data_IF_602609632130
#
_entry.id   IF_602609632130
#
_cell.length_a   1.000
_cell.length_b   1.000
_cell.length_c   1.000
_cell.angle_alpha   90.00
_cell.angle_beta   90.00
_cell.angle_gamma   90.00
#
_symmetry.space_group_name_H-M   'P 1'
#
loop_
_entity.id
_entity.type
_entity.pdbx_description
1 polymer ?
#
# COMPACT_ATOMS: atom_id res chain seq x y z
N UNK A 1 61.80 -1.62 -33.23
CA UNK A 1 61.08 -0.76 -32.15
C UNK A 1 60.43 -1.15 -31.10
N UNK A 2 61.69 -1.53 -29.78
CA UNK A 2 61.54 -1.20 -28.32
C UNK A 2 59.81 -1.14 -27.94
N UNK A 3 59.16 -1.61 -26.61
CA UNK A 3 59.62 -1.97 -25.73
C UNK A 3 58.34 -2.43 -24.92
N UNK A 4 58.57 -3.74 -23.66
CA UNK A 4 58.72 -4.56 -22.41
C UNK A 4 57.43 -5.01 -22.35
N UNK A 5 57.31 -6.11 -21.87
CA UNK A 5 56.35 -6.83 -21.30
C UNK A 5 56.62 -7.55 -20.15
N UNK A 6 57.28 -7.28 -18.79
CA UNK A 6 58.48 -8.17 -17.70
C UNK A 6 56.77 -8.96 -17.13
N UNK A 7 57.25 -10.36 -16.86
CA UNK A 7 56.44 -10.78 -16.31
C UNK A 7 56.89 -11.19 -14.57
N UNK A 8 56.29 -10.53 -13.81
CA UNK A 8 56.19 -10.52 -12.34
C UNK A 8 55.46 -12.03 -11.36
N UNK A 9 56.37 -12.72 -11.59
CA UNK A 9 56.21 -13.38 -10.35
C UNK A 9 55.76 -13.46 -9.44
N UNK A 10 54.52 -13.32 -8.38
CA UNK A 10 54.49 -13.21 -6.96
C UNK A 10 54.71 -14.41 -6.15
N UNK A 11 55.52 -14.36 -5.73
CA UNK A 11 55.61 -15.68 -4.29
C UNK A 11 55.01 -14.89 -3.25
N UNK A 12 53.75 -15.56 -2.66
CA UNK A 12 53.08 -15.56 -1.55
C UNK A 12 54.26 -16.36 -0.64
N UNK A 13 54.98 -15.20 0.61
CA UNK A 13 55.02 -15.51 1.63
C UNK A 13 53.98 -15.71 2.57
N UNK A 14 53.89 -17.25 3.15
CA UNK A 14 52.95 -17.09 4.20
C UNK A 14 53.52 -17.11 5.58
N UNK A 15 53.36 -15.73 5.83
CA UNK A 15 53.81 -15.48 7.06
C UNK A 15 52.55 -15.48 8.47
N UNK A 16 52.75 -16.28 9.13
CA UNK A 16 52.20 -17.00 10.18
C UNK A 16 52.58 -16.05 11.35
N UNK A 17 51.66 -15.01 11.04
CA UNK A 17 51.41 -13.94 12.96
C UNK A 17 50.60 -15.21 13.37
N UNK A 18 51.26 -15.31 15.03
CA UNK A 18 50.31 -16.03 15.80
C UNK A 18 50.12 -14.64 16.95
N UNK A 19 49.42 -14.40 16.72
CA UNK A 19 48.55 -13.08 17.44
C UNK A 19 48.26 -13.79 18.92
N UNK A 20 48.37 -12.86 19.99
CA UNK A 20 48.46 -13.83 21.11
C UNK A 20 46.99 -13.78 20.88
N UNK A 21 45.85 -14.56 21.56
CA UNK A 21 44.89 -15.15 22.29
C UNK A 21 44.72 -14.70 23.41
N UNK A 22 44.22 -13.25 23.04
CA UNK A 22 43.57 -12.59 24.36
C UNK A 22 42.37 -13.15 24.91
N UNK A 23 42.95 -13.72 25.99
CA UNK A 23 41.62 -14.79 26.47
C UNK A 23 40.41 -13.45 27.35
N UNK A 24 39.53 -13.83 26.69
CA UNK A 24 38.58 -13.25 27.24
C UNK A 24 38.17 -13.79 28.40
N UNK A 25 38.22 -13.05 29.43
CA UNK A 25 37.96 -12.87 31.10
C UNK A 25 36.49 -13.92 31.12
N UNK A 26 36.41 -14.65 31.21
CA UNK A 26 34.82 -15.45 31.54
C UNK A 26 34.32 -14.41 32.36
N UNK A 27 33.20 -13.78 31.56
CA UNK A 27 32.48 -12.79 32.69
C UNK A 27 31.85 -11.49 32.05
N UNK A 28 32.59 -10.93 30.70
CA UNK A 28 31.95 -9.64 30.55
C UNK A 28 30.89 -10.20 29.22
N UNK A 29 30.23 -9.17 29.02
CA UNK A 29 29.01 -9.17 27.77
C UNK A 29 30.12 -8.59 26.88
N UNK A 30 30.07 -9.34 25.52
CA UNK A 30 30.68 -8.60 24.41
C UNK A 30 30.21 -7.12 24.20
N UNK A 31 30.66 -6.02 23.49
CA UNK A 31 29.83 -4.71 23.02
C UNK A 31 28.85 -4.92 22.19
N UNK A 32 27.64 -4.11 22.83
CA UNK A 32 26.45 -4.03 22.21
C UNK A 32 25.32 -3.63 22.94
N UNK A 33 24.15 -3.40 23.03
CA UNK A 33 23.25 -3.25 24.27
C UNK A 33 21.98 -4.16 23.92
N UNK A 34 21.99 -4.50 25.09
CA UNK A 34 21.14 -6.06 25.50
C UNK A 34 19.77 -5.28 26.69
N UNK A 35 18.90 -5.93 26.41
CA UNK A 35 17.60 -6.20 27.27
C UNK A 35 18.08 -7.11 28.48
N UNK A 36 17.89 -6.85 29.65
CA UNK A 36 17.94 -8.25 31.03
C UNK A 36 16.46 -7.92 30.67
N UNK A 37 15.97 -9.49 30.87
CA UNK A 37 14.59 -9.56 31.35
C UNK A 37 14.41 -10.65 32.62
N UNK A 38 14.01 -10.12 33.47
CA UNK A 38 13.85 -10.89 34.66
C UNK A 38 12.15 -10.97 34.31
N UNK A 39 12.25 -12.54 34.54
CA UNK A 39 10.88 -13.17 34.39
C UNK A 39 10.27 -13.75 35.64
N UNK A 40 9.21 -14.29 35.65
CA UNK A 40 8.69 -15.50 37.13
C UNK A 40 9.42 -16.29 37.00
N UNK A 41 10.22 -17.11 35.77
CA UNK A 41 10.83 -18.29 35.77
C UNK A 41 12.27 -18.48 35.20
N UNK A 42 12.38 -17.00 35.30
CA UNK A 42 14.01 -17.06 35.59
C UNK A 42 14.43 -15.41 34.51
N UNK A 43 15.84 -15.49 34.23
CA UNK A 43 16.48 -14.15 33.21
C UNK A 43 16.30 -15.06 32.21
N UNK A 44 16.08 -13.90 31.03
CA UNK A 44 16.09 -13.86 29.83
C UNK A 44 17.01 -12.71 28.94
N UNK A 45 18.47 -12.68 28.89
CA UNK A 45 19.36 -11.65 28.57
C UNK A 45 19.59 -11.85 26.65
N UNK A 46 18.79 -10.81 26.29
CA UNK A 46 18.42 -10.58 25.20
C UNK A 46 19.46 -9.07 24.33
N UNK A 47 19.97 -9.62 23.21
CA UNK A 47 21.07 -8.76 22.61
C UNK A 47 20.45 -7.82 21.16
N UNK A 48 20.15 -6.52 21.26
CA UNK A 48 19.23 -5.60 20.38
C UNK A 48 20.06 -5.30 19.45
N UNK A 49 19.54 -5.15 18.22
CA UNK A 49 20.26 -5.15 16.79
C UNK A 49 19.78 -3.56 15.98
N UNK A 50 20.40 -2.77 17.16
CA UNK A 50 20.29 -1.47 17.08
C UNK A 50 20.33 -0.76 15.31
N UNK A 51 21.69 -1.22 15.14
CA UNK A 51 22.15 -0.85 13.37
C UNK A 51 21.42 -1.24 12.51
N UNK A 52 20.28 -2.90 12.43
CA UNK A 52 19.61 -2.99 12.01
C UNK A 52 17.70 -2.81 12.22
N UNK A 53 17.61 -2.44 12.86
CA UNK A 53 16.40 -1.68 13.12
C UNK A 53 16.18 -0.86 14.81
N UNK A 54 16.93 0.32 14.36
CA UNK A 54 17.45 1.53 15.55
C UNK A 54 15.53 2.23 15.81
N UNK A 55 14.74 2.07 15.07
CA UNK A 55 13.96 2.92 15.52
C UNK A 55 12.84 1.95 16.03
N UNK A 56 12.44 0.52 16.08
CA UNK A 56 12.54 -0.47 16.94
C UNK A 56 13.03 -0.82 18.33
N UNK A 57 14.17 -0.22 18.08
CA UNK A 57 15.24 -0.81 19.67
C UNK A 57 15.02 0.49 20.15
N UNK A 58 14.94 1.90 19.39
CA UNK A 58 14.78 3.15 19.89
C UNK A 58 13.27 2.96 21.04
N UNK A 59 12.08 2.32 20.40
CA UNK A 59 10.81 2.38 20.95
C UNK A 59 11.04 1.31 21.69
N UNK A 60 11.62 0.02 21.83
CA UNK A 60 11.68 -0.84 22.71
C UNK A 60 12.42 -0.04 24.55
N UNK A 61 14.01 0.07 23.71
CA UNK A 61 14.70 1.08 25.07
C UNK A 61 13.60 2.01 25.76
N UNK A 62 13.08 2.95 25.01
CA UNK A 62 12.04 4.04 25.10
C UNK A 62 11.39 3.73 26.45
N UNK A 63 10.40 2.65 26.34
CA UNK A 63 9.43 1.91 26.59
C UNK A 63 9.48 0.91 28.11
N UNK A 64 11.22 0.49 28.16
CA UNK A 64 11.75 -0.05 28.86
C UNK A 64 12.17 0.77 30.26
N UNK A 65 12.83 1.95 29.52
CA UNK A 65 13.50 2.86 30.67
C UNK A 65 12.49 3.79 30.67
N UNK A 66 10.95 3.96 30.68
CA UNK A 66 10.08 4.67 30.87
C UNK A 66 10.93 6.23 30.50
N UNK A 67 10.94 6.38 29.27
CA UNK A 67 11.55 7.73 28.85
C UNK A 67 10.86 7.67 27.67
N UNK A 68 9.93 6.77 26.75
CA UNK A 68 9.09 7.09 26.15
C UNK A 68 7.42 6.98 26.84
N UNK A 69 6.58 8.14 26.64
CA UNK A 69 5.57 8.00 27.02
C UNK A 69 4.61 7.36 25.90
N UNK A 70 3.75 6.61 26.72
CA UNK A 70 2.27 5.59 25.94
C UNK A 70 1.24 6.36 26.79
N UNK A 71 0.11 5.57 25.82
CA UNK A 71 -1.65 5.73 26.31
C UNK A 71 -1.97 4.54 26.47
N UNK A 72 -2.39 5.12 27.77
CA UNK A 72 -3.50 3.69 28.64
C UNK A 72 -4.39 3.23 27.28
N UNK A 73 -4.84 1.99 26.84
CA UNK A 73 -5.70 1.26 25.64
C UNK A 73 -7.18 1.88 26.03
N UNK A 74 -7.18 1.82 27.40
CA UNK A 74 -8.67 1.77 27.91
C UNK A 74 -8.66 3.39 27.89
N UNK A 75 -8.36 4.31 28.70
CA UNK A 75 -8.80 5.36 29.49
C UNK A 75 -8.35 6.45 28.35
N UNK A 76 -7.44 6.14 27.24
CA UNK A 76 -5.91 6.96 26.32
C UNK A 76 -5.52 8.23 26.52
N UNK A 77 -5.48 7.62 28.08
CA UNK A 77 -4.57 8.87 29.09
C UNK A 77 -3.08 8.62 29.08
N UNK A 78 -2.34 9.32 28.80
CA UNK A 78 -0.64 9.26 28.72
C UNK A 78 -0.60 8.79 30.16
N UNK A 79 0.77 7.63 30.00
CA UNK A 79 1.14 7.09 31.12
C UNK A 79 2.95 7.35 30.55
N UNK A 80 3.18 7.67 32.03
CA UNK A 80 4.57 7.64 32.30
C UNK A 80 5.36 6.42 32.97
N UNK A 81 6.72 6.25 32.91
CA UNK A 81 7.30 4.94 33.32
C UNK A 81 7.72 3.94 32.91
N UNK A 82 7.92 2.73 33.58
CA UNK A 82 8.62 1.55 33.08
C UNK A 82 7.61 0.88 32.37
N UNK A 83 7.45 1.20 30.67
CA UNK A 83 6.06 0.06 30.20
C UNK A 83 5.88 -1.37 30.36
N UNK A 84 6.86 -2.23 30.42
CA UNK A 84 7.45 -3.62 30.03
C UNK A 84 7.17 -4.13 32.03
N UNK A 85 7.46 -3.50 33.19
CA UNK A 85 7.64 -4.67 34.23
C UNK A 85 6.10 -4.60 34.71
N UNK A 86 5.63 -5.29 34.74
CA UNK A 86 4.53 -6.55 35.67
C UNK A 86 3.79 -7.20 34.21
N UNK A 87 3.68 -6.68 33.13
CA UNK A 87 3.18 -7.09 31.90
C UNK A 87 3.62 -8.79 32.01
N UNK A 88 2.30 -9.02 31.26
CA UNK A 88 2.48 -10.49 31.28
C UNK A 88 2.89 -11.28 29.95
N UNK A 89 2.96 -12.56 29.69
CA UNK A 89 3.08 -13.29 28.67
C UNK A 89 1.95 -13.97 28.23
N UNK A 90 0.85 -13.34 27.77
CA UNK A 90 -0.48 -12.83 27.22
C UNK A 90 -0.89 -14.16 26.37
N UNK A 91 0.10 -14.84 25.42
CA UNK A 91 -0.02 -15.58 24.48
C UNK A 91 1.61 -16.33 24.40
N UNK A 92 1.03 -17.52 24.56
CA UNK A 92 2.54 -18.87 24.59
C UNK A 92 2.14 -20.15 23.14
N UNK A 93 2.87 -20.37 22.38
CA UNK A 93 2.34 -21.48 21.66
C UNK A 93 3.50 -22.14 21.70
N UNK A 94 3.13 -23.43 22.32
CA UNK A 94 4.21 -24.58 22.06
C UNK A 94 4.91 -24.80 20.86
N UNK A 95 6.15 -24.63 20.78
CA UNK A 95 7.30 -24.83 19.64
C UNK A 95 6.89 -24.00 18.39
N UNK A 96 6.10 -22.52 18.52
CA UNK A 96 6.51 -21.39 18.00
C UNK A 96 7.05 -20.16 18.42
N UNK A 97 6.30 -19.40 19.74
CA UNK A 97 6.59 -18.61 20.33
C UNK A 97 6.10 -18.15 21.53
N UNK A 98 6.84 -17.47 22.05
CA UNK A 98 6.29 -16.54 23.77
C UNK A 98 6.06 -15.28 22.96
N UNK A 99 5.12 -14.57 23.73
CA UNK A 99 4.77 -13.44 23.13
C UNK A 99 4.10 -12.50 24.53
N UNK A 100 4.52 -11.08 24.42
CA UNK A 100 3.95 -9.89 25.66
C UNK A 100 4.08 -8.62 24.94
N UNK A 101 4.00 -7.53 25.82
CA UNK A 101 4.07 -6.25 25.33
C UNK A 101 2.64 -5.88 25.49
N UNK A 102 1.44 -6.58 25.90
CA UNK A 102 0.46 -5.99 25.53
C UNK A 102 -0.18 -5.85 27.50
N UNK A 103 -0.49 -4.80 27.44
CA UNK A 103 -0.63 -3.85 29.05
C UNK A 103 -2.24 -4.21 29.34
N UNK A 104 -3.28 -5.01 28.50
CA UNK A 104 -4.22 -5.35 28.46
C UNK A 104 -4.22 -6.96 28.70
N UNK A 105 -3.38 -7.79 28.30
CA UNK A 105 -3.40 -9.30 28.42
C UNK A 105 -3.51 -9.82 27.19
N UNK A 106 -4.86 -9.11 26.35
CA UNK A 106 -5.42 -9.55 25.44
C UNK A 106 -5.18 -10.10 24.35
N UNK A 107 -4.50 -9.49 23.47
CA UNK A 107 -3.34 -9.55 22.98
C UNK A 107 -3.92 -8.15 21.21
N UNK A 108 -4.73 -7.59 21.89
CA UNK A 108 -5.16 -6.31 21.41
C UNK A 108 -5.00 -4.75 21.86
N UNK A 109 -3.97 -4.70 22.86
CA UNK A 109 -3.39 -3.64 23.34
C UNK A 109 -2.48 -3.14 23.16
N UNK A 110 -1.31 -1.98 23.49
CA UNK A 110 -0.66 -1.75 22.63
C UNK A 110 -0.11 -0.11 23.35
N UNK A 111 1.10 0.91 23.08
CA UNK A 111 1.27 1.98 23.74
C UNK A 111 0.59 3.24 22.67
N UNK A 112 -0.56 3.34 22.34
CA UNK A 112 -1.63 4.16 21.66
C UNK A 112 -0.87 4.74 20.14
N UNK A 113 0.03 3.99 19.80
CA UNK A 113 0.27 4.06 18.36
C UNK A 113 0.99 3.12 17.78
N UNK A 114 1.46 3.69 16.39
CA UNK A 114 1.98 2.62 15.33
C UNK A 114 3.07 2.74 15.09
N UNK A 115 3.82 2.09 14.34
CA UNK A 115 5.10 2.67 13.45
C UNK A 115 5.81 1.69 12.30
N UNK A 116 6.33 2.08 11.40
CA UNK A 116 6.75 0.86 10.27
C UNK A 116 7.46 0.01 10.27
N UNK A 117 7.43 -1.35 9.90
CA UNK A 117 8.31 -2.26 9.64
C UNK A 117 10.24 -1.84 9.34
N UNK A 118 10.93 -2.21 10.20
CA UNK A 118 12.33 -2.43 9.63
C UNK A 118 13.10 -3.54 9.51
N UNK A 119 12.83 -4.30 8.19
CA UNK A 119 13.08 -5.52 7.63
C UNK A 119 14.37 -5.41 6.68
N UNK A 120 15.29 -5.80 7.52
CA UNK A 120 16.57 -6.49 7.01
C UNK A 120 17.05 -7.51 6.59
N UNK A 121 17.90 -8.05 5.10
CA UNK A 121 17.84 -9.14 4.55
C UNK A 121 18.77 -9.92 5.09
N UNK A 122 19.32 -9.46 5.82
CA UNK A 122 20.43 -10.21 6.74
C UNK A 122 20.05 -11.05 7.94
N UNK A 123 18.91 -10.21 8.73
CA UNK A 123 17.98 -10.92 9.57
C UNK A 123 16.80 -11.81 8.95
N UNK A 124 17.00 -13.14 9.62
CA UNK A 124 15.69 -14.07 9.35
C UNK A 124 15.54 -15.38 10.63
N UNK A 125 14.26 -15.86 10.94
CA UNK A 125 13.73 -16.37 11.56
C UNK A 125 14.47 -17.57 11.71
N UNK A 126 15.80 -18.10 11.51
CA UNK A 126 16.19 -19.12 11.18
C UNK A 126 17.04 -20.08 12.45
N UNK A 127 16.72 -19.47 13.51
CA UNK A 127 16.94 -20.32 14.82
C UNK A 127 16.12 -20.03 15.87
N UNK A 128 16.11 -20.79 17.10
CA UNK A 128 15.49 -20.38 18.12
C UNK A 128 15.94 -19.38 18.84
N UNK A 129 15.00 -18.07 19.57
CA UNK A 129 15.35 -17.17 20.27
C UNK A 129 15.29 -16.07 19.62
N UNK A 130 14.87 -15.69 18.38
CA UNK A 130 14.50 -14.56 17.76
C UNK A 130 13.60 -13.86 17.90
N UNK A 131 13.91 -12.15 18.84
CA UNK A 131 13.13 -11.43 19.02
C UNK A 131 12.26 -10.83 18.02
N UNK A 132 11.36 -10.51 18.26
CA UNK A 132 10.81 -9.72 16.77
C UNK A 132 9.81 -8.87 17.18
N UNK A 133 8.84 -7.95 16.51
CA UNK A 133 7.93 -7.07 16.84
C UNK A 133 6.89 -7.92 16.42
N UNK A 134 5.36 -8.06 17.18
CA UNK A 134 4.08 -8.51 16.61
C UNK A 134 3.81 -7.30 16.03
N UNK A 135 2.72 -7.10 15.02
CA UNK A 135 1.91 -6.61 14.09
C UNK A 135 0.41 -7.49 13.70
N UNK A 136 -0.42 -6.37 13.25
CA UNK A 136 -1.69 -6.67 12.98
C UNK A 136 -1.63 -6.60 11.54
N UNK A 137 -0.24 -6.43 10.67
CA UNK A 137 -0.02 -6.73 8.84
C UNK A 137 1.08 -5.47 8.69
N UNK A 138 1.24 -5.33 7.52
CA UNK A 138 2.46 -4.21 7.84
C UNK A 138 2.79 -3.00 8.38
N UNK A 139 3.60 -2.17 8.69
CA UNK A 139 3.66 -1.07 9.11
C UNK A 139 2.75 -0.75 10.78
N UNK A 140 2.51 -1.87 11.34
CA UNK A 140 1.74 -1.81 12.48
C UNK A 140 2.44 -2.20 13.74
N UNK A 141 3.77 -1.87 13.83
CA UNK A 141 4.62 -2.00 15.20
C UNK A 141 3.58 -1.14 16.31
N UNK A 142 3.95 -1.95 17.40
CA UNK A 142 3.59 -1.36 18.31
C UNK A 142 4.76 -1.34 19.70
N UNK A 143 4.14 -2.17 20.70
CA UNK A 143 4.62 -2.07 21.78
C UNK A 143 4.80 -3.90 22.14
N UNK A 144 4.00 -4.69 21.60
CA UNK A 144 3.95 -6.16 21.67
C UNK A 144 5.11 -6.60 21.13
N UNK A 145 5.66 -7.95 21.35
CA UNK A 145 6.71 -8.55 21.04
C UNK A 145 6.50 -10.08 20.56
N UNK A 146 7.68 -10.89 19.86
CA UNK A 146 7.75 -12.26 20.29
C UNK A 146 8.69 -12.89 21.06
N UNK A 147 8.92 -13.97 21.07
CA UNK A 147 10.44 -14.62 20.88
C UNK A 147 10.04 -16.23 20.74
N UNK A 148 10.94 -16.58 19.34
CA UNK A 148 10.68 -17.72 18.94
C UNK A 148 11.25 -18.79 19.57
N UNK A 149 10.30 -20.17 19.60
CA UNK A 149 11.03 -21.25 20.29
C UNK A 149 11.94 -21.98 19.25
N UNK A 150 11.69 -22.03 18.27
CA UNK A 150 11.99 -22.52 17.20
C UNK A 150 12.05 -21.64 15.91
N UNK A 151 12.94 -22.27 14.56
CA UNK A 151 12.93 -21.40 13.18
C UNK A 151 11.70 -20.90 12.68
N UNK A 152 11.58 -19.99 12.49
CA UNK A 152 10.10 -19.60 11.71
C UNK A 152 9.73 -18.83 10.39
N UNK A 153 10.67 -19.54 9.40
CA UNK A 153 11.08 -18.43 8.05
C UNK A 153 9.43 -17.91 7.42
N UNK A 154 8.60 -18.55 7.99
CA UNK A 154 7.31 -18.13 7.48
C UNK A 154 7.02 -16.74 8.34
N UNK A 155 7.61 -16.41 8.75
CA UNK A 155 7.32 -14.83 9.54
C UNK A 155 8.49 -13.16 8.63
N UNK A 156 9.76 -14.17 8.12
CA UNK A 156 10.36 -13.19 7.24
C UNK A 156 10.04 -12.25 6.33
N UNK A 157 10.24 -11.05 6.19
CA UNK A 157 9.84 -10.12 5.52
C UNK A 157 8.80 -9.73 6.17
N UNK A 158 7.94 -10.20 7.52
CA UNK A 158 6.34 -9.05 7.63
C UNK A 158 6.82 -8.96 8.79
N UNK A 159 7.86 -9.44 9.71
CA UNK A 159 8.09 -8.40 11.29
C UNK A 159 9.04 -8.37 11.16
N UNK A 160 9.44 -7.19 11.89
CA UNK A 160 10.55 -6.83 12.32
C UNK A 160 11.79 -7.39 13.46
N UNK A 161 12.97 -8.06 13.18
CA UNK A 161 14.16 -8.40 13.99
C UNK A 161 14.71 -7.40 14.68
N UNK A 162 14.30 -7.29 16.22
CA UNK A 162 15.23 -6.19 16.64
C UNK A 162 16.03 -7.02 17.72
N UNK A 163 16.41 -8.76 18.02
CA UNK A 163 17.13 -8.93 18.74
C UNK A 163 16.87 -10.41 18.76
N UNK A 164 17.85 -10.64 19.73
CA UNK A 164 18.33 -12.17 19.74
C UNK A 164 18.48 -12.67 21.37
N UNK A 165 17.94 -13.79 21.60
CA UNK A 165 18.09 -14.39 23.24
C UNK A 165 19.85 -15.09 23.00
N UNK A 166 20.76 -14.52 24.00
CA UNK A 166 22.19 -14.30 24.07
C UNK A 166 21.86 -15.32 25.25
N UNK A 167 21.11 -15.45 26.19
CA UNK A 167 21.41 -16.35 27.45
C UNK A 167 20.03 -16.33 27.86
N UNK A 168 19.64 -17.48 28.59
CA UNK A 168 18.14 -18.00 29.35
C UNK A 168 17.34 -18.45 28.08
N UNK A 169 17.48 -19.59 26.72
CA UNK A 169 16.60 -20.23 26.65
C UNK A 169 15.89 -21.33 26.88
N UNK A 170 16.45 -21.82 28.14
CA UNK A 170 16.07 -22.88 28.73
C UNK A 170 14.62 -22.06 29.52
N UNK A 171 14.64 -20.76 30.08
CA UNK A 171 13.61 -19.85 30.55
C UNK A 171 12.45 -19.74 29.87
N UNK A 172 12.74 -19.08 28.34
CA UNK A 172 11.97 -19.05 27.18
C UNK A 172 10.82 -20.05 27.03
N UNK A 173 11.76 -21.58 26.84
CA UNK A 173 10.86 -22.38 26.96
C UNK A 173 10.37 -22.91 27.84
N UNK A 174 10.59 -22.40 29.40
CA UNK A 174 10.08 -23.11 30.41
C UNK A 174 8.65 -21.82 30.82
N UNK A 175 8.76 -20.62 30.05
CA UNK A 175 7.21 -19.61 30.26
C UNK A 175 6.16 -20.43 29.79
N UNK A 176 5.03 -20.18 30.55
CA UNK A 176 3.98 -20.32 30.23
C UNK A 176 3.07 -19.31 30.04
N UNK A 177 1.43 -19.09 29.70
CA UNK A 177 0.75 -18.51 29.46
C UNK A 177 0.42 -17.79 31.03
N UNK A 178 0.27 -16.56 30.68
CA UNK A 178 0.19 -15.69 32.10
C UNK A 178 1.18 -15.51 33.17
N UNK A 179 2.75 -15.95 33.07
CA UNK A 179 3.78 -15.63 33.61
C UNK A 179 4.43 -14.23 32.87
N UNK A 180 5.43 -13.56 34.62
CA UNK A 180 5.27 -12.15 33.95
C UNK A 180 6.66 -11.68 33.84
N UNK A 181 6.82 -10.23 33.14
CA UNK A 181 8.03 -10.02 33.37
C UNK A 181 7.79 -8.92 34.33
N UNK A 182 9.27 -9.08 35.51
CA UNK A 182 9.04 -8.92 36.95
C UNK A 182 9.57 -7.18 36.44
N UNK A 183 10.73 -7.38 35.85
CA UNK A 183 11.43 -6.30 35.31
C UNK A 183 12.15 -6.17 33.97
N UNK A 184 12.30 -5.20 33.19
CA UNK A 184 13.03 -5.11 31.78
C UNK A 184 14.19 -4.38 31.85
N UNK A 185 15.50 -4.66 31.93
CA UNK A 185 16.66 -3.86 32.31
C UNK A 185 17.68 -3.15 31.04
N UNK A 186 18.30 -2.29 30.74
CA UNK A 186 18.70 -1.92 29.43
C UNK A 186 20.10 -1.69 29.77
N UNK A 187 20.80 -2.81 29.08
CA UNK A 187 22.81 -2.93 29.18
C UNK A 187 23.39 -2.43 28.16
N UNK A 188 24.04 -1.49 28.53
CA UNK A 188 24.66 -0.20 27.28
C UNK A 188 26.27 -0.96 27.69
N UNK A 189 26.79 -1.79 26.92
CA UNK A 189 28.64 -2.23 26.70
C UNK A 189 29.33 -1.81 25.77
N UNK A 190 30.75 -1.36 25.90
CA UNK A 190 30.93 -0.33 24.88
C UNK A 190 30.48 0.77 24.54
N UNK A 191 31.55 1.91 23.54
CA UNK A 191 31.73 3.00 23.43
C UNK A 191 30.25 3.37 22.28
N UNK A 192 29.95 2.38 21.39
CA UNK A 192 28.79 2.46 20.38
C UNK A 192 27.36 2.35 21.20
N UNK A 193 27.62 1.33 21.53
CA UNK A 193 25.76 0.95 23.07
C UNK A 193 25.57 2.03 23.92
N UNK A 194 26.69 2.76 24.19
CA UNK A 194 26.42 4.36 25.21
C UNK A 194 26.06 5.25 24.56
N UNK A 195 26.39 5.11 23.49
CA UNK A 195 26.30 6.77 22.46
C UNK A 195 24.76 6.44 21.80
N UNK A 196 23.91 5.20 21.91
CA UNK A 196 22.84 4.68 21.35
C UNK A 196 21.29 5.38 22.60
N UNK A 197 21.08 6.65 21.34
CA UNK A 197 20.09 7.46 22.48
C UNK A 197 18.99 7.85 21.51
N UNK A 198 17.86 7.03 22.15
CA UNK A 198 16.57 6.65 21.71
C UNK A 198 15.87 8.03 21.32
N UNK A 199 15.82 8.70 22.58
CA UNK A 199 15.21 10.08 22.07
C UNK A 199 15.76 10.95 21.09
N UNK A 200 16.83 11.17 20.89
CA UNK A 200 17.60 11.73 19.83
C UNK A 200 17.52 11.22 18.45
N UNK A 201 17.11 9.61 18.42
CA UNK A 201 16.61 9.26 17.10
C UNK A 201 15.35 9.65 16.87
N UNK A 202 14.20 9.23 17.71
CA UNK A 202 12.74 9.72 17.92
C UNK A 202 12.81 11.04 17.08
N UNK A 203 13.69 12.21 18.02
CA UNK A 203 13.70 13.18 17.26
C UNK A 203 14.37 13.24 15.91
N UNK A 204 15.05 13.15 14.89
CA UNK A 204 15.72 12.98 13.85
C UNK A 204 14.24 12.00 12.86
N UNK A 205 13.91 11.01 13.00
CA UNK A 205 12.28 10.60 12.60
C UNK A 205 11.45 11.54 12.67
N UNK A 206 11.04 11.98 13.52
CA UNK A 206 10.02 13.35 13.64
C UNK A 206 10.38 14.61 12.81
N UNK A 207 11.59 14.91 13.21
CA UNK A 207 12.58 16.01 12.00
C UNK A 207 12.33 15.56 10.71
N UNK A 208 12.61 14.07 10.30
CA UNK A 208 12.85 13.69 8.79
C UNK A 208 11.35 13.36 8.40
N UNK A 209 10.06 12.95 8.71
CA UNK A 209 8.35 13.05 8.35
C UNK A 209 7.93 14.22 8.72
N UNK A 210 8.33 15.39 9.64
CA UNK A 210 7.71 17.05 9.12
C UNK A 210 8.54 17.22 8.08
N UNK A 211 9.99 17.51 7.80
CA UNK A 211 10.67 17.33 6.61
C UNK A 211 9.90 17.04 4.87
N UNK A 212 9.30 16.04 5.11
CA UNK A 212 8.57 15.03 4.05
C UNK A 212 7.03 15.70 4.08
N UNK A 213 6.43 16.10 5.30
CA UNK A 213 5.25 16.52 5.16
C UNK A 213 4.95 18.25 4.78
N UNK A 214 5.84 18.63 4.96
CA UNK A 214 6.35 19.81 3.89
C UNK A 214 6.52 19.88 2.87
N UNK A 215 7.05 19.08 1.96
CA UNK A 215 7.55 18.44 0.74
C UNK A 215 6.14 18.36 0.46
N UNK A 216 4.84 18.02 0.80
CA UNK A 216 3.54 17.29 0.59
C UNK A 216 2.69 18.16 0.59
N UNK A 217 2.93 19.48 1.03
CA UNK A 217 2.19 20.38 1.05
C UNK A 217 1.64 21.02 0.07
N UNK A 218 0.89 21.31 -0.55
CA UNK A 218 0.03 21.56 -1.51
C UNK A 218 0.11 23.13 -1.81
N UNK A 219 0.84 23.79 -3.09
CA UNK A 219 0.60 24.71 -3.94
C UNK A 219 -0.10 24.75 -4.66
N UNK A 220 -1.27 26.02 -4.29
CA UNK A 220 -2.26 26.06 -5.25
C UNK A 220 -1.88 27.14 -6.23
N UNK A 221 -2.20 26.62 -7.40
CA UNK A 221 -2.33 28.19 -8.54
C UNK A 221 -2.93 29.11 -8.07
N UNK A 222 -2.51 30.15 -8.56
CA UNK A 222 -3.43 31.96 -8.47
C UNK A 222 -4.64 31.68 -8.86
N UNK A 223 -6.10 31.94 -8.21
CA UNK A 223 -6.81 32.26 -8.35
C UNK A 223 -7.25 33.32 -9.07
N UNK A 224 -7.03 33.35 -11.13
CA UNK A 224 -7.05 34.42 -12.06
C UNK A 224 -8.60 33.97 -13.04
N UNK A 225 -9.36 32.83 -12.66
CA UNK A 225 -10.17 32.85 -13.13
C UNK A 225 -11.79 33.44 -13.02
N UNK A 226 -11.92 34.11 -13.31
CA UNK A 226 -13.51 34.71 -12.68
C UNK A 226 -14.74 33.38 -12.80
N UNK A 227 -15.23 33.69 -11.76
CA UNK A 227 -16.28 32.44 -11.06
C UNK A 227 -17.02 31.62 -12.36
N UNK A 228 -17.67 30.41 -12.89
CA UNK A 228 -18.74 30.17 -13.58
C UNK A 228 -19.62 29.49 -13.09
N UNK A 229 -20.91 30.84 -12.73
CA UNK A 229 -21.87 29.88 -12.41
C UNK A 229 -22.68 28.57 -12.72
N UNK A 230 -22.38 28.36 -14.21
CA UNK A 230 -22.81 26.87 -14.60
C UNK A 230 -22.20 25.73 -13.80
N UNK A 231 -20.91 26.14 -13.32
CA UNK A 231 -19.86 24.97 -12.85
C UNK A 231 -21.12 24.95 -11.41
N UNK A 232 -21.44 25.38 -10.94
CA UNK A 232 -21.78 25.77 -9.51
C UNK A 232 -23.06 24.80 -9.29
N UNK A 233 -23.47 23.68 -8.65
CA UNK A 233 -24.64 23.41 -8.14
C UNK A 233 -25.71 24.05 -7.40
N UNK A 234 -26.30 23.89 -7.75
CA UNK A 234 -27.37 24.46 -6.88
C UNK A 234 -28.34 23.30 -5.98
N UNK A 235 -28.58 24.24 -4.82
CA UNK A 235 -29.33 23.14 -4.18
C UNK A 235 -30.65 22.94 -4.68
N UNK A 236 -30.90 21.55 -3.79
CA UNK A 236 -32.16 20.68 -4.20
C UNK A 236 -32.25 19.83 -5.58
N UNK A 237 -31.25 20.07 -6.36
CA UNK A 237 -31.00 19.16 -7.74
C UNK A 237 -31.16 17.77 -7.89
N UNK A 238 -32.21 17.29 -8.51
CA UNK A 238 -32.62 15.87 -8.31
C UNK A 238 -31.23 15.03 -8.78
N UNK A 239 -31.20 14.29 -8.08
CA UNK A 239 -29.85 13.05 -8.24
C UNK A 239 -30.56 12.01 -9.66
N UNK A 240 -29.55 12.51 -9.92
CA UNK A 240 -29.47 11.66 -12.08
C UNK A 240 -29.27 9.48 -11.42
N UNK A 241 -29.93 8.50 -12.05
CA UNK A 241 -29.29 7.14 -11.48
C UNK A 241 -28.28 6.67 -11.98
N UNK A 242 -27.52 7.42 -12.87
CA UNK A 242 -26.39 7.29 -13.56
C UNK A 242 -25.37 8.40 -14.02
N UNK A 243 -24.11 8.51 -13.67
CA UNK A 243 -23.43 9.86 -13.57
C UNK A 243 -21.87 9.59 -13.85
N UNK A 244 -21.16 9.96 -14.38
CA UNK A 244 -19.62 10.08 -15.03
C UNK A 244 -18.70 11.13 -14.41
N UNK A 245 -18.08 10.28 -13.43
CA UNK A 245 -17.35 12.08 -12.73
C UNK A 245 -15.50 11.51 -12.96
N UNK A 246 -15.08 12.62 -12.85
CA UNK A 246 -13.95 12.96 -12.38
C UNK A 246 -13.56 13.63 -11.23
N UNK A 247 -12.29 12.82 -10.28
CA UNK A 247 -12.14 13.09 -8.54
C UNK A 247 -11.16 13.56 -9.15
N UNK A 248 -11.07 14.66 -7.78
CA UNK A 248 -9.82 15.34 -7.05
C UNK A 248 -9.72 15.11 -5.29
N UNK A 249 -8.91 14.32 -4.98
CA UNK A 249 -8.63 13.56 -3.89
C UNK A 249 -7.97 14.86 -2.80
N UNK A 250 -8.47 15.11 -2.01
CA UNK A 250 -7.27 16.71 -0.92
C UNK A 250 -6.93 15.54 0.36
N UNK A 251 -6.31 14.90 0.79
CA UNK A 251 -6.22 13.71 1.50
C UNK A 251 -5.52 14.36 3.09
N UNK A 252 -6.19 13.79 4.07
CA UNK A 252 -5.63 14.00 5.72
C UNK A 252 -4.81 12.98 6.52
N UNK A 253 -4.26 13.55 7.71
CA UNK A 253 -3.68 12.73 8.56
C UNK A 253 -4.69 11.37 8.82
N UNK A 254 -4.59 10.29 9.07
CA UNK A 254 -5.44 9.22 8.87
C UNK A 254 -6.06 8.70 7.80
N UNK A 255 -6.43 9.61 6.58
CA UNK A 255 -7.03 9.22 5.49
C UNK A 255 -6.35 7.47 4.46
N UNK A 256 -7.33 6.92 4.24
CA UNK A 256 -7.02 5.81 3.86
C UNK A 256 -6.22 5.53 2.05
N UNK A 257 -5.26 6.42 2.43
CA UNK A 257 -4.42 6.52 1.07
C UNK A 257 -2.43 6.35 1.04
N UNK A 258 -2.24 5.73 0.05
CA UNK A 258 -1.03 5.34 0.14
C UNK A 258 0.36 6.30 0.08
N UNK A 259 -0.47 7.80 0.26
CA UNK A 259 0.74 8.79 0.08
C UNK A 259 0.97 8.73 1.90
N UNK A 260 2.40 8.15 2.28
CA UNK A 260 2.98 8.75 3.61
C UNK A 260 3.06 10.14 3.91
N UNK A 261 3.18 10.70 5.02
CA UNK A 261 3.44 11.71 5.36
C UNK A 261 2.60 12.92 5.13
N UNK A 262 1.18 13.14 5.28
CA UNK A 262 0.32 13.99 4.58
C UNK A 262 0.39 15.52 5.70
N UNK A 263 0.45 16.26 5.68
CA UNK A 263 0.47 17.78 5.38
C UNK A 263 -0.35 18.12 6.37
N UNK A 264 -1.55 17.91 6.05
CA UNK A 264 -2.77 18.59 6.62
C UNK A 264 -3.41 17.31 7.77
N UNK A 265 -3.61 18.32 8.37
CA UNK A 265 -5.18 17.66 9.50
C UNK A 265 -6.66 17.74 9.16
N UNK A 266 -7.27 17.24 9.62
CA UNK A 266 -8.62 17.27 8.56
C UNK A 266 -9.00 18.74 8.45
N UNK A 267 -8.84 19.80 9.27
CA UNK A 267 -9.51 21.36 8.99
C UNK A 267 -8.42 22.01 8.15
N UNK A 268 -7.16 21.50 8.07
CA UNK A 268 -6.38 22.37 7.06
C UNK A 268 -6.80 21.45 5.42
N UNK A 269 -6.93 20.39 4.99
CA UNK A 269 -7.34 19.78 4.39
C UNK A 269 -8.98 20.62 3.64
N UNK A 270 -9.60 20.59 4.49
CA UNK A 270 -11.14 20.87 4.04
C UNK A 270 -10.76 22.60 3.82
N UNK A 271 -9.86 23.15 3.96
CA UNK A 271 -9.40 25.06 3.91
C UNK A 271 -9.18 24.56 2.03
N UNK A 272 -8.22 23.64 1.70
CA UNK A 272 -7.67 23.35 0.89
C UNK A 272 -8.56 22.92 0.09
N UNK A 273 -9.38 22.04 0.11
CA UNK A 273 -10.32 21.63 -0.81
C UNK A 273 -10.87 22.70 -1.35
N UNK A 274 -11.98 23.35 0.02
CA UNK A 274 -12.41 24.61 -0.69
C UNK A 274 -11.65 25.93 -1.60
N UNK A 275 -10.31 26.04 -1.26
CA UNK A 275 -9.82 26.60 -2.76
C UNK A 275 -9.91 25.48 -3.62
N UNK A 276 -9.34 24.71 -3.86
CA UNK A 276 -9.83 23.72 -4.94
C UNK A 276 -10.84 23.89 -5.38
N UNK A 277 -12.15 23.96 -4.54
CA UNK A 277 -13.48 24.07 -5.63
C UNK A 277 -13.11 25.69 -6.34
N UNK A 278 -12.68 26.28 -5.53
CA UNK A 278 -12.82 27.52 -5.80
C UNK A 278 -12.21 28.09 -7.87
N UNK A 279 -10.97 27.27 -7.44
CA UNK A 279 -9.89 26.92 -8.33
C UNK A 279 -10.73 26.56 -9.79
N UNK A 280 -11.31 25.01 -9.72
CA UNK A 280 -11.88 24.53 -10.24
C UNK A 280 -13.18 25.10 -10.59
N UNK A 281 -13.63 25.50 -10.25
CA UNK A 281 -15.08 26.77 -10.93
C UNK A 281 -15.15 27.48 -11.36
N UNK A 282 -13.44 28.20 -11.74
CA UNK A 282 -12.78 29.11 -13.18
C UNK A 282 -13.25 28.80 -14.10
N UNK A 283 -13.61 30.17 -15.06
CA UNK A 283 -13.92 30.11 -16.39
C UNK A 283 -12.44 29.44 -17.07
N UNK A 284 -12.50 28.44 -18.07
CA UNK A 284 -11.96 27.84 -18.86
C UNK A 284 -10.68 26.79 -18.08
N UNK A 285 -11.09 26.51 -16.91
CA UNK A 285 -10.18 25.85 -15.90
C UNK A 285 -10.07 24.62 -16.28
N UNK A 286 -9.30 23.37 -16.43
CA UNK A 286 -9.00 22.16 -16.63
C UNK A 286 -8.97 21.21 -15.30
N UNK A 287 -10.51 20.93 -15.15
CA UNK A 287 -10.28 19.86 -13.64
C UNK A 287 -9.04 18.99 -13.71
N UNK A 288 -8.89 17.70 -14.96
CA UNK A 288 -8.11 16.82 -14.87
C UNK A 288 -6.41 17.48 -15.16
N UNK A 289 -6.61 18.84 -15.10
CA UNK A 289 -4.86 19.84 -15.10
C UNK A 289 -4.47 20.15 -13.13
N UNK A 290 -5.97 20.62 -12.84
CA UNK A 290 -5.85 20.27 -11.14
C UNK A 290 -5.94 19.09 -10.52
N UNK A 291 -5.88 18.51 -11.17
CA UNK A 291 -6.48 16.44 -10.77
C UNK A 291 -4.81 15.76 -10.62
N UNK A 292 -4.04 15.81 -11.37
CA UNK A 292 -2.85 15.96 -12.09
C UNK A 292 -1.65 16.64 -11.12
N UNK A 293 -2.14 17.80 -10.70
CA UNK A 293 -1.08 18.36 -9.73
C UNK A 293 -1.53 18.17 -8.35
N UNK A 294 -2.69 18.03 -8.22
CA UNK A 294 -2.83 17.89 -6.75
C UNK A 294 -3.81 16.93 -5.79
N UNK A 295 -4.36 15.89 -6.67
CA UNK A 295 -4.48 14.99 -6.00
C UNK A 295 -3.73 13.76 -4.88
N UNK A 296 -3.99 13.36 -3.78
CA UNK A 296 -3.43 12.62 -3.51
C UNK A 296 -4.20 11.12 -3.88
N UNK A 297 -4.66 11.03 -4.54
CA UNK A 297 -5.25 9.30 -4.89
C UNK A 297 -5.28 9.48 -6.51
N UNK A 298 -3.64 9.36 -7.25
CA UNK A 298 -3.61 8.89 -8.60
C UNK A 298 -4.07 8.09 -9.09
N UNK A 299 -4.01 7.07 -8.26
CA UNK A 299 -4.63 5.40 -9.42
C UNK A 299 -5.95 5.62 -9.51
N UNK A 300 -6.94 6.67 -8.44
CA UNK A 300 -8.39 6.34 -9.18
C UNK A 300 -8.55 8.10 -9.17
N UNK A 301 -8.68 8.73 -10.17
CA UNK A 301 -8.92 9.92 -10.95
C UNK A 301 -10.19 9.51 -11.53
N UNK A 302 -11.48 8.49 -11.93
CA UNK A 302 -12.20 8.55 -12.76
C UNK A 302 -13.06 7.55 -12.08
N UNK A 303 -14.32 7.85 -12.00
CA UNK A 303 -15.43 6.89 -12.00
C UNK A 303 -16.55 6.96 -13.23
N UNK A 304 -15.75 6.38 -14.30
CA UNK A 304 -16.64 5.85 -15.27
C UNK A 304 -18.31 6.12 -15.21
N UNK A 305 -19.02 5.08 -14.37
CA UNK A 305 -20.20 4.81 -14.26
C UNK A 305 -20.77 4.72 -12.12
N UNK A 306 -21.19 5.84 -12.11
CA UNK A 306 -21.41 5.59 -10.78
C UNK A 306 -23.11 5.40 -10.73
N UNK A 307 -23.39 3.74 -10.08
CA UNK A 307 -24.95 3.99 -10.27
C UNK A 307 -25.03 4.58 -8.54
N UNK A 308 -26.36 4.78 -8.86
CA UNK A 308 -27.40 5.38 -7.22
C UNK A 308 -27.64 4.33 -6.58
N UNK A 309 -27.48 2.88 -6.55
CA UNK A 309 -28.03 1.94 -6.15
C UNK A 309 -27.06 1.28 -6.08
N UNK A 310 -26.52 1.52 -4.20
CA UNK A 310 -25.72 0.80 -3.89
C UNK A 310 -24.28 1.97 -3.61
N UNK A 311 -24.59 3.34 -4.43
CA UNK A 311 -23.16 4.02 -4.22
C UNK A 311 -23.27 4.37 -2.55
N UNK A 312 -22.00 4.63 -2.01
CA UNK A 312 -21.41 5.00 -0.93
C UNK A 312 -21.77 6.50 -0.53
N UNK A 313 -22.48 6.81 0.98
CA UNK A 313 -22.73 7.64 1.49
C UNK A 313 -22.01 9.05 0.87
N UNK A 314 -20.86 8.96 0.68
CA UNK A 314 -19.95 10.13 0.20
C UNK A 314 -19.85 10.14 -1.29
N UNK A 315 -20.75 9.60 -1.96
CA UNK A 315 -21.36 9.60 -3.14
C UNK A 315 -22.19 10.36 -3.89
N UNK A 316 -22.98 10.56 -2.92
CA UNK A 316 -24.96 11.19 -2.86
C UNK A 316 -24.80 12.25 -3.57
N UNK A 317 -23.72 13.40 -2.96
CA UNK A 317 -23.38 14.76 -3.83
C UNK A 317 -23.35 14.92 -4.78
N UNK A 318 -22.78 13.87 -5.75
CA UNK A 318 -22.23 13.64 -6.62
C UNK A 318 -23.21 13.41 -8.35
N UNK A 319 -24.31 12.14 -7.84
CA UNK A 319 -25.10 11.78 -8.34
C UNK A 319 -26.25 13.24 -8.31
N UNK A 320 -26.41 14.61 -7.38
CA UNK A 320 -27.05 15.81 -7.70
C UNK A 320 -26.09 16.60 -8.41
N UNK A 321 -24.79 16.27 -9.17
CA UNK A 321 -24.07 17.18 -10.05
C UNK A 321 -25.24 17.37 -11.59
N UNK A 322 -24.88 17.95 -11.96
CA UNK A 322 -25.19 18.07 -13.80
C UNK A 322 -24.26 18.34 -14.48
N UNK A 323 -24.41 18.00 -15.86
CA UNK A 323 -23.17 17.62 -16.60
C UNK A 323 -22.19 19.36 -16.35
N UNK A 324 -20.73 19.29 -16.17
CA UNK A 324 -19.68 20.51 -16.32
C UNK A 324 -19.99 20.69 -15.25
N UNK A 325 -20.50 20.10 -13.89
CA UNK A 325 -20.64 20.68 -12.68
C UNK A 325 -19.75 20.40 -11.30
N UNK A 326 -19.08 20.71 -10.75
CA UNK A 326 -18.86 20.57 -9.79
C UNK A 326 -19.14 20.59 -8.14
N UNK A 327 -18.76 19.82 -7.17
CA UNK A 327 -19.34 19.65 -6.34
C UNK A 327 -18.52 20.59 -4.88
N UNK A 328 -19.02 20.49 -4.15
CA UNK A 328 -18.27 20.98 -2.94
C UNK A 328 -17.57 19.91 -2.65
N UNK A 329 -16.55 20.31 -1.60
CA UNK A 329 -15.58 18.97 -1.30
C UNK A 329 -16.56 18.36 0.19
N UNK A 330 -16.40 16.84 0.01
CA UNK A 330 -16.87 15.97 0.38
C UNK A 330 -16.24 15.16 1.18
N UNK A 331 -16.31 15.50 2.61
CA UNK A 331 -15.15 14.27 3.65
C UNK A 331 -15.97 12.98 3.34
N UNK A 332 -14.98 12.05 3.56
CA UNK A 332 -14.60 10.62 3.18
C UNK A 332 -13.40 9.73 3.60
N UNK A 333 -13.46 8.32 3.29
CA UNK A 333 -12.34 7.70 4.30
C UNK A 333 -11.27 7.72 4.13
N UNK A 334 -10.92 8.38 2.60
CA UNK A 334 -9.67 8.78 1.77
C UNK A 334 -9.25 10.46 1.45
N UNK A 335 -10.23 11.08 2.28
CA UNK A 335 -9.57 12.43 2.66
C UNK A 335 -10.91 13.49 2.24
N UNK A 336 -11.21 14.26 1.57
CA UNK A 336 -11.64 15.38 1.26
C UNK A 336 -12.31 15.07 -0.42
N UNK A 337 -13.20 14.57 -0.89
CA UNK A 337 -13.41 14.38 -2.29
C UNK A 337 -13.96 15.54 -3.03
N UNK A 338 -13.57 15.87 -4.61
CA UNK A 338 -14.34 17.13 -5.40
C UNK A 338 -14.36 16.16 -6.67
N UNK A 339 -15.86 16.45 -6.86
CA UNK A 339 -16.33 15.64 -8.11
C UNK A 339 -16.46 16.74 -8.82
N UNK A 340 -16.35 16.08 -10.29
CA UNK A 340 -16.69 16.99 -11.53
C UNK A 340 -17.48 15.92 -12.59
N UNK A 341 -18.85 16.28 -12.78
CA UNK A 341 -19.50 15.28 -13.59
C UNK A 341 -19.35 16.09 -14.92
N UNK A 342 -18.86 14.73 -15.81
CA UNK A 342 -18.55 14.79 -16.95
C UNK A 342 -19.48 13.89 -17.54
N UNK A 343 -19.72 14.24 -19.04
CA UNK A 343 -20.51 13.44 -20.20
C UNK A 343 -20.41 11.97 -19.85
N UNK A 344 -21.61 11.22 -19.46
CA UNK A 344 -21.35 9.80 -19.35
C UNK A 344 -21.49 8.88 -20.72
N UNK A 345 -20.72 8.33 -21.08
CA UNK A 345 -20.12 7.68 -22.55
C UNK A 345 -20.76 7.04 -22.39
N UNK A 346 -21.69 6.39 -22.44
CA UNK A 346 -22.73 5.03 -23.22
C UNK A 346 -22.44 4.28 -24.47
N UNK A 347 -22.45 3.41 -24.82
CA UNK A 347 -22.34 3.02 -26.14
C UNK A 347 -22.94 1.51 -26.31
N UNK A 348 -23.88 1.34 -27.54
CA UNK A 348 -23.92 0.00 -27.59
C UNK A 348 -23.09 -0.76 -28.36
N UNK A 349 -22.76 -1.69 -28.55
CA UNK A 349 -22.30 -2.50 -29.64
C UNK A 349 -22.19 -4.20 -30.06
N UNK A 350 -21.67 -4.96 -31.16
CA UNK A 350 -21.94 -5.78 -31.22
C UNK A 350 -20.46 -6.26 -31.74
N UNK A 351 -19.84 -7.39 -31.33
CA UNK A 351 -18.51 -7.90 -31.74
C UNK A 351 -18.97 -9.30 -32.10
N UNK A 352 -17.84 -9.28 -33.23
CA UNK A 352 -17.70 -10.84 -33.89
C UNK A 352 -15.89 -11.19 -32.95
N UNK A 353 -16.25 -12.47 -32.53
CA UNK A 353 -15.04 -12.86 -31.67
C UNK A 353 -14.24 -14.29 -32.42
N UNK A 354 -13.54 -13.85 -33.01
CA UNK A 354 -12.25 -14.98 -33.53
C UNK A 354 -11.38 -15.41 -32.70
N UNK A 355 -11.67 -16.65 -31.90
CA UNK A 355 -10.26 -16.71 -30.97
C UNK A 355 -9.52 -18.32 -31.60
N UNK A 356 -8.24 -17.72 -30.45
CA UNK A 356 -7.54 -19.26 -30.97
C UNK A 356 -6.70 -19.86 -29.98
N UNK A 357 -6.35 -21.02 -30.11
CA UNK A 357 -5.16 -21.59 -29.64
C UNK A 357 -4.64 -21.18 -28.37
N UNK A 358 -4.65 -20.63 -27.57
CA UNK A 358 -3.64 -20.10 -26.29
C UNK A 358 -4.75 -18.71 -25.65
N UNK A 359 -5.42 -18.26 -26.71
CA UNK A 359 -6.26 -16.68 -26.13
C UNK A 359 -7.19 -17.14 -24.45
N UNK A 360 -7.38 -16.06 -24.08
CA UNK A 360 -8.37 -16.62 -23.00
C UNK A 360 -9.80 -17.23 -23.34
N UNK A 361 -10.31 -18.53 -22.57
CA UNK A 361 -11.71 -19.34 -22.79
C UNK A 361 -11.39 -19.95 -23.93
N UNK A 362 -10.36 -19.69 -24.95
CA UNK A 362 -10.64 -20.48 -26.05
C UNK A 362 -10.78 -21.60 -25.86
N UNK A 363 -11.64 -22.58 -26.39
CA UNK A 363 -11.69 -23.63 -27.12
C UNK A 363 -11.16 -24.16 -28.74
N UNK A 364 -10.58 -23.33 -29.62
CA UNK A 364 -10.18 -23.30 -30.95
C UNK A 364 -9.07 -23.83 -30.82
N UNK A 365 -9.02 -24.65 -31.83
CA UNK A 365 -7.61 -25.42 -32.32
C UNK A 365 -6.63 -24.59 -33.26
N UNK A 366 -7.49 -23.97 -33.99
CA UNK A 366 -6.69 -23.02 -34.80
C UNK A 366 -5.80 -22.00 -34.15
N UNK A 367 -4.68 -21.89 -35.18
CA UNK A 367 -3.88 -21.06 -34.68
C UNK A 367 -3.97 -18.95 -34.28
N UNK A 368 -3.44 -18.70 -33.76
CA UNK A 368 -3.20 -17.14 -34.08
C UNK A 368 -3.50 -16.51 -35.70
N UNK A 369 -2.02 -17.20 -36.43
CA UNK A 369 -2.28 -16.77 -37.72
C UNK A 369 -3.64 -17.30 -38.79
N UNK A 370 -4.15 -17.95 -38.33
CA UNK A 370 -5.51 -18.56 -39.02
C UNK A 370 -6.85 -17.62 -38.47
N UNK A 371 -6.50 -17.62 -37.83
CA UNK A 371 -7.74 -16.12 -36.59
C UNK A 371 -8.03 -15.29 -37.11
N UNK A 372 -6.65 -14.49 -37.35
CA UNK A 372 -6.32 -13.26 -38.15
C UNK A 372 -6.67 -12.91 -39.66
N UNK A 373 -6.32 -14.06 -40.57
CA UNK A 373 -6.79 -14.45 -41.87
C UNK A 373 -8.58 -14.44 -42.25
N UNK A 374 -8.85 -15.37 -40.82
CA UNK A 374 -10.43 -15.39 -41.03
C UNK A 374 -11.05 -14.12 -40.53
N UNK A 375 -10.19 -13.09 -39.90
CA UNK A 375 -10.53 -11.83 -39.21
C UNK A 375 -10.58 -10.46 -40.45
N UNK A 376 -9.53 -10.81 -41.45
CA UNK A 376 -9.15 -10.25 -42.26
C UNK A 376 -10.62 -10.25 -43.13
N UNK A 377 -11.44 -11.62 -43.74
CA UNK A 377 -11.93 -12.19 -44.50
C UNK A 377 -13.40 -11.70 -44.14
N UNK A 378 -13.58 -11.54 -42.58
CA UNK A 378 -14.83 -11.14 -42.32
C UNK A 378 -14.82 -9.61 -42.42
N UNK A 379 -13.59 -9.11 -42.63
CA UNK A 379 -14.01 -7.05 -42.29
C UNK A 379 -13.86 -6.98 -44.10
N UNK A 380 -13.21 -7.73 -44.77
CA UNK A 380 -13.38 -7.90 -46.63
C UNK A 380 -15.40 -8.06 -46.61
N UNK A 381 -16.12 -8.76 -46.03
CA UNK A 381 -16.89 -9.17 -46.01
C UNK A 381 -18.19 -8.37 -45.79
N UNK A 382 -17.59 -7.49 -44.52
CA UNK A 382 -18.45 -6.28 -44.27
C UNK A 382 -18.63 -5.33 -45.23
N UNK A 383 -17.28 -5.10 -45.39
CA UNK A 383 -17.30 -3.96 -46.70
C UNK A 383 -17.92 -4.59 -47.63
N UNK A 384 -17.74 -5.38 -48.61
CA UNK A 384 -18.72 -5.91 -49.44
C UNK A 384 -20.44 -5.36 -48.91
N UNK A 385 -20.99 -5.27 -47.74
CA UNK A 385 -22.08 -4.97 -47.37
C UNK A 385 -22.90 -5.97 -46.76
N UNK A 386 -22.09 -7.59 -46.30
CA UNK A 386 -22.92 -8.32 -45.49
C UNK A 386 -23.08 -8.09 -43.90
N UNK A 387 -23.86 -8.32 -43.75
CA UNK A 387 -24.96 -8.06 -42.34
C UNK A 387 -24.01 -8.61 -41.30
N UNK A 388 -23.69 -7.49 -41.05
CA UNK A 388 -22.93 -8.05 -39.69
C UNK A 388 -23.60 -8.70 -38.36
N UNK A 389 -24.78 -9.16 -38.04
CA UNK A 389 -25.16 -10.27 -37.67
C UNK A 389 -25.13 -11.69 -38.05
N UNK A 390 -25.69 -11.44 -39.50
CA UNK A 390 -25.49 -12.90 -39.96
C UNK A 390 -23.96 -13.44 -39.72
N UNK A 391 -22.85 -12.82 -40.19
CA UNK A 391 -21.77 -13.17 -39.80
C UNK A 391 -21.20 -13.25 -38.59
N UNK A 392 -21.94 -12.95 -37.57
CA UNK A 392 -21.59 -12.70 -36.16
C UNK A 392 -22.46 -14.06 -35.57
N UNK A 393 -23.46 -14.48 -36.10
CA UNK A 393 -24.10 -16.14 -35.83
C UNK A 393 -23.39 -17.01 -36.18
N UNK A 394 -22.65 -16.62 -37.36
CA UNK A 394 -22.33 -17.89 -37.96
C UNK A 394 -20.45 -18.19 -37.63
N UNK A 395 -19.63 -17.23 -37.28
CA UNK A 395 -18.39 -17.14 -37.02
C UNK A 395 -17.95 -16.63 -35.88
N UNK A 396 -18.55 -15.79 -34.94
CA UNK A 396 -18.28 -15.33 -33.94
C UNK A 396 -18.54 -17.20 -32.63
N UNK A 397 -17.38 -16.66 -32.02
CA UNK A 397 -16.76 -17.56 -30.57
C UNK A 397 -17.03 -17.06 -29.67
N UNK A 398 -17.92 -15.65 -29.20
CA UNK A 398 -18.28 -15.35 -27.81
C UNK A 398 -19.98 -15.07 -27.78
N UNK A 399 -20.58 -15.44 -26.62
CA UNK A 399 -21.79 -16.20 -25.99
C UNK A 399 -22.70 -15.15 -26.75
N UNK A 400 -22.40 -13.97 -27.13
CA UNK A 400 -22.99 -13.08 -27.87
C UNK A 400 -23.52 -13.27 -29.44
N UNK A 401 -23.01 -14.72 -29.94
CA UNK A 401 -23.01 -15.17 -31.18
C UNK A 401 -24.39 -15.32 -31.24
N UNK A 402 -25.37 -16.08 -30.93
CA UNK A 402 -26.66 -16.43 -31.26
C UNK A 402 -27.21 -14.70 -31.26
N UNK A 403 -27.11 -13.96 -30.72
CA UNK A 403 -27.60 -12.51 -30.78
C UNK A 403 -27.21 -11.97 -31.72
N UNK A 404 -26.33 -12.02 -32.69
CA UNK A 404 -25.71 -11.33 -33.90
C UNK A 404 -24.41 -10.70 -33.22
N UNK A 405 -23.84 -11.13 -32.27
CA UNK A 405 -22.90 -10.22 -31.30
C UNK A 405 -23.26 -9.54 -30.78
N UNK A 406 -24.91 -9.05 -30.47
CA UNK A 406 -25.11 -7.84 -29.37
C UNK A 406 -24.85 -7.98 -28.05
N UNK A 407 -23.70 -6.95 -27.77
CA UNK A 407 -23.20 -6.58 -26.15
C UNK A 407 -24.53 -6.24 -24.94
N UNK A 408 -25.62 -5.18 -25.54
CA UNK A 408 -25.81 -4.53 -25.19
C UNK A 408 -25.36 -3.35 -24.80
N UNK A 409 -26.04 -2.34 -23.63
CA UNK A 409 -25.14 -0.90 -23.69
C UNK A 409 -24.25 -1.02 -22.32
N UNK A 410 -22.95 -0.89 -22.94
CA UNK A 410 -21.79 -0.18 -21.11
C UNK A 410 -21.25 0.63 -21.67
N UNK A 411 -20.68 1.10 -20.59
CA UNK A 411 -19.91 2.58 -20.36
C UNK A 411 -18.39 2.00 -20.33
N UNK A 412 -17.25 3.20 -20.52
CA UNK A 412 -15.57 3.30 -20.71
C UNK A 412 -15.04 2.38 -18.87
N UNK A 413 -14.14 1.52 -19.42
CA UNK A 413 -13.99 0.61 -18.22
C UNK A 413 -14.29 -0.74 -17.98
N UNK A 414 -15.68 -0.98 -18.52
CA UNK A 414 -16.16 -2.41 -18.81
C UNK A 414 -16.16 -3.05 -19.33
N UNK A 415 -15.16 -2.90 -20.41
CA UNK A 415 -14.81 -4.01 -21.04
C UNK A 415 -13.20 -3.94 -21.61
N UNK A 416 -12.08 -4.74 -22.16
CA UNK A 416 -11.03 -5.08 -21.96
C UNK A 416 -10.01 -3.47 -22.71
N UNK A 417 -9.32 -2.80 -22.45
CA UNK A 417 -8.63 -1.68 -22.55
C UNK A 417 -8.58 -1.73 -24.02
N UNK A 418 -8.18 -2.67 -24.55
CA UNK A 418 -8.08 -2.51 -26.49
C UNK A 418 -9.47 -2.43 -27.39
N UNK A 419 -10.45 -3.41 -26.42
CA UNK A 419 -11.74 -3.45 -26.65
C UNK A 419 -12.50 -1.71 -26.49
N UNK A 420 -12.53 -1.46 -24.86
CA UNK A 420 -12.95 -0.25 -24.82
C UNK A 420 -12.13 1.19 -26.09
N UNK A 421 -11.32 0.89 -26.11
CA UNK A 421 -9.90 1.94 -27.03
C UNK A 421 -10.98 2.08 -28.78
N UNK A 422 -11.02 1.21 -28.77
CA UNK A 422 -11.48 1.19 -30.48
C UNK A 422 -13.30 1.29 -30.21
N UNK A 423 -13.90 0.95 -29.38
CA UNK A 423 -15.88 0.86 -29.66
C UNK A 423 -15.09 2.32 -29.30
N UNK A 424 -14.98 3.34 -28.77
CA UNK A 424 -15.76 4.33 -27.99
C UNK A 424 -14.82 5.27 -29.02
N UNK A 425 -13.88 5.06 -29.61
CA UNK A 425 -13.15 6.11 -31.54
C UNK A 425 -14.64 5.71 -32.41
N UNK A 426 -15.03 4.68 -32.03
CA UNK A 426 -15.73 4.93 -33.40
C UNK A 426 -17.12 5.55 -33.62
N UNK A 427 -17.49 6.14 -34.43
CA UNK A 427 -18.71 6.35 -34.63
C UNK A 427 -20.01 5.96 -34.86
N UNK A 428 -21.38 5.81 -34.20
CA UNK A 428 -22.93 5.39 -34.47
C UNK A 428 -22.60 4.49 -35.86
N UNK A 429 -23.18 3.61 -36.08
CA UNK A 429 -23.32 2.07 -37.22
C UNK A 429 -21.97 2.16 -37.75
N UNK A 430 -20.66 2.48 -37.32
CA UNK A 430 -18.71 2.25 -37.71
C UNK A 430 -18.89 0.93 -37.15
N UNK A 431 -17.77 0.24 -37.99
CA UNK A 431 -17.09 -0.87 -37.74
C UNK A 431 -15.70 -0.40 -37.77
N UNK A 432 -15.29 -0.97 -36.36
CA UNK A 432 -13.73 -1.28 -36.22
C UNK A 432 -13.23 -2.02 -37.28
N UNK A 433 -11.57 -1.58 -37.61
CA UNK A 433 -10.69 -2.43 -37.87
C UNK A 433 -10.38 -3.82 -36.70
N UNK A 434 -9.40 -4.93 -37.19
CA UNK A 434 -8.86 -5.97 -35.98
C UNK A 434 -8.53 -5.22 -35.24
N UNK A 435 -9.22 -5.66 -33.52
CA UNK A 435 -8.75 -5.51 -32.58
C UNK A 435 -8.50 -6.39 -31.86
N UNK A 436 -7.10 -7.12 -31.49
CA UNK A 436 -6.48 -7.97 -30.98
C UNK A 436 -6.63 -7.49 -29.15
N UNK A 437 -7.54 -8.86 -28.63
CA UNK A 437 -7.50 -8.63 -27.14
C UNK A 437 -6.86 -10.13 -26.35
N UNK A 438 -6.89 -10.21 -25.11
CA UNK A 438 -6.45 -11.44 -25.00
C UNK A 438 -7.77 -12.76 -25.18
N UNK A 439 -8.56 -12.23 -25.55
CA UNK A 439 -9.82 -13.07 -25.68
C UNK A 439 -9.69 -13.77 -27.34
N UNK A 440 -8.75 -13.22 -28.49
CA UNK A 440 -8.89 -13.15 -29.66
C UNK A 440 -9.00 -11.88 -30.16
N UNK A 441 -9.17 -12.35 -31.64
CA UNK A 441 -9.14 -10.76 -32.81
C UNK A 441 -10.74 -10.61 -32.70
N UNK A 442 -11.26 -9.18 -32.64
CA UNK A 442 -12.45 -9.08 -32.34
C UNK A 442 -12.62 -7.63 -33.48
N UNK A 443 -13.54 -7.74 -34.10
CA UNK A 443 -14.40 -6.87 -35.18
C UNK A 443 -15.91 -6.38 -34.40
N UNK A 444 -15.96 -4.92 -34.37
CA UNK A 444 -16.55 -4.38 -33.07
C UNK A 444 -17.45 -3.87 -34.17
N UNK A 445 -18.68 -3.28 -33.85
CA UNK A 445 -19.78 -2.51 -34.51
C UNK A 445 -20.14 -1.90 -33.30
N UNK A 446 -20.29 -0.63 -33.42
CA UNK A 446 -20.74 0.34 -32.63
C UNK A 446 -22.20 1.02 -33.14
N UNK A 447 -23.57 0.58 -32.45
CA UNK A 447 -25.08 1.17 -32.71
C UNK A 447 -25.08 2.49 -32.23
N UNK A 448 -24.78 2.90 -30.82
CA UNK A 448 -25.05 4.14 -30.32
C UNK A 448 -24.15 4.91 -29.44
#
# INVERSE_FOLDING_TARGET
MTIFFRKFLFLFLITTVAGPLLGVAAGQLPDGLYARMTTSRGEILLRLHHQHAPNTVANFVGLAEGTKQWLDPITKKPQDGRFFDGLSFHRVIPNFMIQSGDPLATGSGGPGYQFEDEIHPDLKHDRSGILSMANAGPNTNGSQFFITHVPTPWLDGKHTIFGEVTSGMEVVNAVQQGDTIVSLKIERVGEEAKQFDPAKLAEQVQAAQRKLAEKNKKTLPKINAKPDPKRTPRAGQPEAEEVSLELLVIAYQGSRVPKANLYYDQAGAQKIAEQVVELARGKGVDFMELVSQLTDLPAQTRVPMLNRKGAPPFFQSALRLKEGQISDPVDSPFGYLIFHRVKLEKVTASHILLSFKGAMRSTQNRSRGEALEMAKLLVADLEAGKEFAELAKVHSNGPSAPKGGLLGSFTRGQMVPEFDKAVFALKPDEVSDIVETPFGFHIIKRHK
#
